data_IF_938257807557
#
_entry.id   IF_938257807557
#
_cell.length_a   1.000
_cell.length_b   1.000
_cell.length_c   1.000
_cell.angle_alpha   90.00
_cell.angle_beta   90.00
_cell.angle_gamma   90.00
#
_symmetry.space_group_name_H-M   'P 1'
#
loop_
_entity.id
_entity.type
_entity.pdbx_description
1 polymer ?
#
# COMPACT_ATOMS: atom_id res chain seq x y z
N UNK A 1 10.35 -15.30 -9.71
CA UNK A 1 10.15 -14.14 -8.33
C UNK A 1 10.51 -12.55 -9.39
N UNK A 2 9.52 -12.14 -9.53
CA UNK A 2 10.12 -10.73 -10.52
C UNK A 2 10.93 -9.69 -9.51
N UNK A 3 11.87 -9.19 -9.87
CA UNK A 3 12.47 -8.60 -8.84
C UNK A 3 11.56 -7.40 -8.63
N UNK A 4 11.00 -6.65 -7.21
CA UNK A 4 10.68 -5.57 -6.73
C UNK A 4 11.49 -4.49 -7.48
N UNK A 5 10.71 -3.25 -8.55
CA UNK A 5 11.24 -2.61 -8.80
C UNK A 5 10.71 -1.07 -7.64
N UNK A 6 11.90 -0.29 -7.41
CA UNK A 6 12.04 0.77 -6.29
C UNK A 6 12.34 1.77 -7.30
N UNK A 7 11.44 3.18 -7.29
CA UNK A 7 11.28 3.88 -8.51
C UNK A 7 11.08 5.20 -7.71
N UNK A 8 12.33 6.30 -7.63
CA UNK A 8 12.37 7.56 -7.12
C UNK A 8 11.19 8.16 -7.94
N UNK A 9 10.11 8.96 -8.16
CA UNK A 9 9.01 9.39 -9.06
C UNK A 9 10.07 10.99 -9.14
N UNK A 10 10.34 11.33 -10.42
CA UNK A 10 10.47 12.51 -11.07
C UNK A 10 8.73 13.25 -11.09
N UNK A 11 7.93 12.55 -11.66
CA UNK A 11 6.83 12.97 -11.79
C UNK A 11 5.59 11.55 -11.67
N UNK A 12 4.95 11.84 -10.53
CA UNK A 12 3.94 10.75 -10.09
C UNK A 12 3.46 10.03 -11.02
N UNK A 13 2.73 10.63 -11.65
CA UNK A 13 1.51 10.33 -13.01
C UNK A 13 2.88 9.41 -13.92
N UNK A 14 3.58 9.82 -14.22
CA UNK A 14 4.39 9.40 -15.23
C UNK A 14 4.98 7.91 -14.46
N UNK A 15 5.41 8.12 -13.00
CA UNK A 15 5.76 6.68 -12.83
C UNK A 15 4.76 5.87 -12.11
N UNK A 16 3.65 6.10 -11.86
CA UNK A 16 2.47 5.30 -11.88
C UNK A 16 1.28 4.51 -12.87
N UNK A 17 1.66 5.81 -14.08
CA UNK A 17 1.38 5.17 -15.20
C UNK A 17 2.47 3.91 -15.82
N UNK A 18 3.52 3.98 -15.78
CA UNK A 18 4.75 3.09 -16.05
C UNK A 18 4.72 1.86 -15.48
N UNK A 19 3.91 1.81 -13.97
CA UNK A 19 4.02 0.37 -12.90
C UNK A 19 3.09 -0.31 -13.47
N UNK A 20 1.84 0.67 -13.90
CA UNK A 20 0.10 0.21 -13.87
C UNK A 20 0.16 -0.37 -15.26
N UNK A 21 1.22 -0.01 -16.09
CA UNK A 21 1.41 -0.65 -18.15
C UNK A 21 1.78 -2.21 -17.60
N UNK A 22 2.91 -1.72 -16.46
CA UNK A 22 4.08 -3.22 -16.19
C UNK A 22 2.64 -4.22 -15.32
N UNK A 23 2.10 -3.99 -14.95
CA UNK A 23 0.65 -4.89 -14.42
C UNK A 23 -0.49 -4.68 -15.27
N UNK A 24 -0.95 -6.22 -15.96
CA UNK A 24 -1.81 -6.06 -17.09
C UNK A 24 -2.82 -6.61 -15.82
N UNK A 25 -3.96 -5.70 -16.09
CA UNK A 25 -5.01 -6.37 -14.91
C UNK A 25 -6.37 -5.69 -15.68
N UNK A 26 -7.46 -6.54 -15.21
CA UNK A 26 -8.79 -6.59 -15.48
C UNK A 26 -9.40 -5.04 -14.63
N UNK A 27 -9.45 -5.31 -13.18
CA UNK A 27 -9.51 -4.30 -12.19
C UNK A 27 -8.38 -3.52 -11.77
N UNK A 28 -8.72 -2.63 -11.29
CA UNK A 28 -7.87 -1.61 -10.36
C UNK A 28 -8.43 -1.22 -8.71
N UNK A 29 -7.85 -1.86 -7.45
CA UNK A 29 -7.79 -0.75 -6.55
C UNK A 29 -6.96 -0.49 -6.16
N UNK A 30 -7.46 0.35 -5.15
CA UNK A 30 -6.47 1.72 -4.45
C UNK A 30 -6.73 1.26 -2.76
N UNK A 31 -5.95 1.12 -2.31
CA UNK A 31 -6.49 0.86 -0.79
C UNK A 31 -5.50 2.23 0.02
N UNK A 32 -6.11 2.75 0.82
CA UNK A 32 -5.80 3.99 1.88
C UNK A 32 -6.08 3.80 3.30
N UNK A 33 -5.81 4.32 3.97
CA UNK A 33 -6.34 4.61 5.28
C UNK A 33 -7.10 5.85 5.36
N UNK A 34 -7.70 6.31 6.46
CA UNK A 34 -8.69 7.81 6.15
C UNK A 34 -7.63 8.66 5.91
N UNK A 35 -6.34 9.50 6.64
CA UNK A 35 -5.84 9.72 6.70
C UNK A 35 -5.32 10.33 4.80
N UNK A 36 -4.52 8.88 4.69
CA UNK A 36 -4.05 9.12 3.05
C UNK A 36 -5.37 9.34 2.00
N UNK A 37 -6.22 9.00 2.72
CA UNK A 37 -7.57 9.05 1.76
C UNK A 37 -7.51 10.68 0.98
N UNK A 38 -7.61 11.27 2.72
CA UNK A 38 -8.11 12.70 2.59
C UNK A 38 -6.75 13.69 2.20
N UNK A 39 -5.35 12.92 2.24
CA UNK A 39 -4.37 14.09 2.40
C UNK A 39 -3.59 13.67 1.28
N UNK A 40 -3.62 12.50 0.53
CA UNK A 40 -2.25 12.03 -0.53
C UNK A 40 -3.40 11.92 -1.91
N UNK A 41 -4.62 10.90 -1.90
CA UNK A 41 -5.08 9.81 -2.73
C UNK A 41 -5.69 11.51 -3.74
N UNK A 42 -6.11 12.52 -3.27
CA UNK A 42 -6.72 13.39 -4.41
C UNK A 42 -5.71 13.45 -5.25
N UNK A 43 -4.28 13.91 -4.80
CA UNK A 43 -3.34 14.69 -6.04
C UNK A 43 -3.40 13.06 -6.83
N UNK A 44 -3.67 12.00 -6.29
CA UNK A 44 -3.67 10.51 -7.32
C UNK A 44 -4.68 10.60 -8.51
N UNK A 45 -5.67 11.27 -7.65
CA UNK A 45 -7.08 11.35 -8.56
C UNK A 45 -6.93 12.66 -9.75
N UNK A 46 -6.44 13.49 -9.73
CA UNK A 46 -6.57 14.59 -10.66
C UNK A 46 -5.84 13.66 -11.70
N UNK A 47 -4.67 12.50 -11.77
CA UNK A 47 -4.86 11.86 -12.96
C UNK A 47 -5.59 10.89 -13.57
N UNK A 48 -5.62 11.16 -14.49
CA UNK A 48 -6.74 10.13 -15.79
C UNK A 48 -6.67 8.57 -15.37
N UNK A 49 -5.63 8.01 -14.88
CA UNK A 49 -5.13 6.62 -14.46
C UNK A 49 -6.25 5.88 -13.36
N UNK A 50 -6.31 6.61 -12.36
CA UNK A 50 -6.78 6.32 -11.29
C UNK A 50 -9.14 6.50 -11.23
N UNK A 51 -9.40 6.61 -12.51
CA UNK A 51 -10.45 6.94 -12.02
C UNK A 51 -12.09 5.78 -11.86
N UNK A 52 -11.28 4.75 -12.65
CA UNK A 52 -12.16 3.67 -12.30
C UNK A 52 -12.01 2.74 -11.54
N UNK A 53 -10.86 3.05 -10.84
CA UNK A 53 -10.09 2.34 -9.61
C UNK A 53 -11.28 2.00 -8.26
N UNK A 54 -11.48 1.13 -7.60
CA UNK A 54 -12.51 0.66 -6.55
C UNK A 54 -11.69 1.24 -5.17
N UNK A 55 -11.99 2.11 -4.62
CA UNK A 55 -11.45 2.51 -3.16
C UNK A 55 -11.46 1.89 -2.42
N UNK A 56 -10.90 1.09 -1.83
CA UNK A 56 -10.69 0.75 -0.17
C UNK A 56 -10.45 1.79 1.06
N UNK A 57 -11.13 2.35 2.18
CA UNK A 57 -10.54 2.74 3.17
C UNK A 57 -10.84 2.40 4.46
N UNK A 58 -9.57 1.75 5.30
CA UNK A 58 -9.67 1.21 6.38
C UNK A 58 -9.22 2.37 7.37
N UNK A 59 -9.64 2.04 8.81
CA UNK A 59 -9.60 2.86 9.91
C UNK A 59 -7.18 3.21 9.59
N UNK A 60 -7.15 4.50 10.17
CA UNK A 60 -5.73 5.11 10.88
C UNK A 60 -5.27 4.58 11.83
N UNK A 61 -3.96 4.10 11.95
CA UNK A 61 -3.11 3.63 12.75
C UNK A 61 -3.16 2.09 12.97
N UNK A 62 -1.77 1.89 13.75
CA UNK A 62 -1.31 0.21 13.74
C UNK A 62 -2.35 -0.07 14.45
N UNK A 63 -3.42 0.14 15.05
CA UNK A 63 -4.34 -0.32 16.04
C UNK A 63 -5.31 -1.20 14.89
N UNK A 64 -5.58 -0.79 13.65
CA UNK A 64 -6.23 -1.27 12.43
C UNK A 64 -5.54 -1.96 11.61
N UNK A 65 -4.44 -2.44 11.83
CA UNK A 65 -3.41 -3.27 11.43
C UNK A 65 -3.63 -4.84 11.76
N UNK A 66 -5.14 -5.11 11.85
CA UNK A 66 -5.90 -6.28 12.30
C UNK A 66 -6.14 -7.47 11.46
N UNK A 67 -6.65 -8.89 11.86
CA UNK A 67 -7.28 -9.80 11.07
C UNK A 67 -8.19 -9.05 10.25
N UNK A 68 -9.47 -8.99 11.39
CA UNK A 68 -10.62 -8.06 11.17
C UNK A 68 -10.72 -7.11 9.89
N UNK A 69 -9.84 -6.01 9.78
CA UNK A 69 -9.22 -5.06 9.10
C UNK A 69 -9.47 -6.18 7.55
N UNK A 70 -8.35 -6.83 7.58
CA UNK A 70 -7.90 -7.70 6.65
C UNK A 70 -8.72 -8.02 5.92
N UNK A 71 -9.68 -8.92 6.92
CA UNK A 71 -11.03 -9.77 6.33
C UNK A 71 -11.89 -8.62 5.74
N UNK A 72 -12.04 -7.42 6.11
CA UNK A 72 -13.12 -6.69 5.45
C UNK A 72 -12.35 -5.95 3.79
N UNK A 73 -10.80 -6.03 3.77
CA UNK A 73 -10.06 -5.89 2.53
C UNK A 73 -10.75 -6.82 1.73
N UNK A 74 -10.49 -8.09 1.98
CA UNK A 74 -10.51 -9.37 1.30
C UNK A 74 -12.38 -9.37 0.85
N UNK A 75 -13.04 -8.89 1.55
CA UNK A 75 -14.38 -8.88 1.88
C UNK A 75 -15.07 -8.03 0.48
N UNK A 76 -14.32 -6.87 0.91
CA UNK A 76 -14.37 -5.91 -0.32
C UNK A 76 -13.90 -6.25 -2.05
N UNK A 77 -12.60 -6.53 -2.25
CA UNK A 77 -12.28 -6.92 -3.03
C UNK A 77 -13.02 -7.89 -3.69
N UNK A 78 -13.40 -9.34 -2.70
CA UNK A 78 -14.21 -10.37 -3.53
C UNK A 78 -15.90 -9.80 -3.99
N UNK A 79 -16.33 -8.64 -3.25
CA UNK A 79 -17.91 -8.08 -3.53
C UNK A 79 -17.63 -7.37 -4.64
N UNK A 80 -16.72 -6.19 -4.96
CA UNK A 80 -16.46 -5.88 -6.06
C UNK A 80 -15.58 -6.04 -7.43
N UNK A 81 -15.83 -7.93 -7.48
CA UNK A 81 -16.08 -8.70 -8.45
C UNK A 81 -14.06 -8.98 -9.17
N UNK A 82 -13.21 -8.45 -7.74
CA UNK A 82 -11.94 -8.58 -8.04
C UNK A 82 -11.30 -10.33 -8.36
N UNK A 83 -10.56 -10.38 -9.34
CA UNK A 83 -10.08 -11.87 -9.79
C UNK A 83 -8.27 -11.89 -9.25
N UNK A 84 -7.96 -13.11 -10.29
CA UNK A 84 -6.34 -13.06 -9.56
C UNK A 84 -5.73 -12.34 -10.59
N UNK A 85 -6.00 -11.47 -11.63
CA UNK A 85 -5.72 -10.33 -12.42
C UNK A 85 -5.67 -9.23 -11.58
N UNK A 86 -6.59 -9.12 -11.09
CA UNK A 86 -6.77 -7.60 -10.48
C UNK A 86 -5.35 -6.95 -9.81
N UNK A 87 -5.39 -5.41 -10.11
CA UNK A 87 -3.94 -4.91 -9.33
C UNK A 87 -4.42 -4.11 -8.28
N UNK A 88 -3.75 -4.01 -7.00
CA UNK A 88 -4.42 -3.17 -5.93
C UNK A 88 -3.00 -2.27 -5.77
N UNK A 89 -3.00 -1.30 -5.26
CA UNK A 89 -2.57 0.08 -5.17
C UNK A 89 -2.56 0.05 -3.68
N UNK A 90 -1.59 0.45 -2.80
CA UNK A 90 -1.32 0.51 -1.72
C UNK A 90 -1.13 1.97 -1.51
N UNK A 91 -1.95 3.04 -1.33
CA UNK A 91 -1.60 4.53 -1.00
C UNK A 91 -1.70 4.64 0.63
N UNK A 92 -0.07 4.60 1.42
CA UNK A 92 -0.29 4.80 2.65
C UNK A 92 1.38 4.95 3.30
N UNK A 93 1.39 4.88 4.84
CA UNK A 93 2.26 4.48 5.63
C UNK A 93 2.42 2.98 6.07
N UNK A 94 3.14 2.47 6.87
CA UNK A 94 3.83 1.06 6.86
C UNK A 94 2.63 0.12 7.30
N UNK A 95 1.65 0.96 7.75
CA UNK A 95 0.48 -0.31 8.40
C UNK A 95 -0.16 -0.77 7.20
N UNK A 96 -0.29 0.76 6.20
CA UNK A 96 -1.17 0.35 5.11
C UNK A 96 -0.57 -0.43 4.02
N UNK A 97 1.01 -0.09 3.50
CA UNK A 97 1.95 -1.49 2.88
C UNK A 97 1.85 -2.79 3.38
N UNK A 98 2.25 -2.64 5.26
CA UNK A 98 1.78 -3.98 5.30
C UNK A 98 1.00 -5.16 5.12
N UNK A 99 -0.71 -4.02 5.63
CA UNK A 99 -1.36 -5.13 5.26
C UNK A 99 -2.30 -5.19 3.97
N UNK A 100 -2.03 -4.34 3.34
CA UNK A 100 -2.41 -4.41 1.63
C UNK A 100 -1.43 -5.18 1.23
N UNK A 101 0.06 -5.12 1.34
CA UNK A 101 0.84 -6.37 1.02
C UNK A 101 0.29 -7.60 1.60
N UNK A 102 -0.13 -7.82 2.29
CA UNK A 102 -0.62 -9.20 2.85
C UNK A 102 -1.89 -9.63 1.98
N UNK A 103 -3.03 -8.63 1.78
CA UNK A 103 -4.62 -8.96 1.35
C UNK A 103 -3.95 -9.05 0.10
N UNK A 104 -2.89 -8.47 -0.97
CA UNK A 104 -2.57 -9.13 -2.24
C UNK A 104 -1.77 -10.27 -2.04
N UNK A 105 -0.91 -10.56 -1.25
CA UNK A 105 -0.25 -11.88 -0.79
C UNK A 105 -0.96 -12.85 -0.76
N UNK A 106 -2.24 -12.74 -0.08
CA UNK A 106 -3.80 -14.04 0.22
C UNK A 106 -4.66 -14.10 -0.69
N UNK A 107 -5.18 -12.72 -0.66
CA UNK A 107 -6.16 -12.99 -1.93
C UNK A 107 -6.39 -13.74 -3.11
N UNK A 108 -7.15 -14.77 -3.53
CA UNK A 108 -6.78 -15.60 -4.88
C UNK A 108 -5.24 -16.36 -4.73
N UNK A 109 -4.64 -16.45 -3.90
CA UNK A 109 -3.41 -16.78 -4.13
C UNK A 109 -2.43 -16.51 -4.41
N UNK A 110 -2.53 -14.98 -4.32
CA UNK A 110 -1.66 -13.39 -5.03
C UNK A 110 -2.46 -12.40 -6.02
N UNK A 111 -2.40 -11.35 -6.21
CA UNK A 111 -2.73 -10.56 -6.84
C UNK A 111 -1.28 -9.81 -7.07
N UNK A 112 -1.32 -8.96 -8.26
CA UNK A 112 -0.44 -7.76 -8.18
C UNK A 112 -0.39 -6.97 -7.55
N UNK A 113 0.48 -6.52 -6.67
CA UNK A 113 0.32 -4.91 -6.18
C UNK A 113 1.48 -3.74 -6.48
N UNK A 114 1.03 -2.68 -6.21
CA UNK A 114 2.24 -1.74 -6.38
C UNK A 114 2.02 -0.88 -4.76
N UNK A 115 3.46 -0.54 -4.31
CA UNK A 115 3.25 0.02 -3.11
C UNK A 115 3.60 1.78 -3.50
N UNK A 116 2.84 2.87 -2.76
CA UNK A 116 3.22 4.15 -2.87
C UNK A 116 3.31 4.49 -0.98
N UNK A 117 4.57 3.91 -0.58
CA UNK A 117 4.18 5.08 0.21
C UNK A 117 4.64 6.45 1.08
N UNK A 118 3.55 6.67 2.08
CA UNK A 118 3.77 8.58 2.11
C UNK A 118 4.23 8.55 3.77
N UNK A 119 5.28 7.58 4.42
CA UNK A 119 5.55 7.91 5.45
C UNK A 119 7.10 7.62 4.94
N UNK A 120 7.86 8.30 5.41
CA UNK A 120 9.74 8.20 5.48
C UNK A 120 10.00 6.67 5.70
N UNK A 121 9.31 6.38 7.41
CA UNK A 121 9.62 4.48 7.77
C UNK A 121 9.05 3.87 6.41
N UNK A 122 7.95 4.01 6.26
CA UNK A 122 7.11 3.16 4.70
C UNK A 122 8.12 3.22 3.53
N UNK A 123 8.87 4.41 3.18
CA UNK A 123 9.85 4.59 2.19
C UNK A 123 11.19 4.28 2.46
N UNK A 124 11.84 3.98 3.18
CA UNK A 124 13.04 3.10 3.69
C UNK A 124 13.23 1.90 4.00
N UNK A 125 12.16 1.14 5.31
CA UNK A 125 11.61 0.42 4.93
C UNK A 125 10.55 -0.86 5.08
N UNK A 126 9.48 -0.17 5.19
CA UNK A 126 8.39 -1.18 5.54
C UNK A 126 7.91 -1.54 3.76
N UNK A 127 7.83 -0.59 2.80
CA UNK A 127 7.25 -1.28 1.47
C UNK A 127 8.80 -1.88 0.61
N UNK A 128 9.49 -1.75 1.24
CA UNK A 128 10.76 -2.49 0.66
C UNK A 128 10.63 -4.04 1.21
N UNK A 129 11.58 -4.83 -0.06
CA UNK A 129 11.63 -5.95 0.40
C UNK A 129 10.65 -7.44 0.69
N UNK A 130 9.73 -6.53 0.67
CA UNK A 130 8.30 -7.63 0.64
C UNK A 130 7.64 -8.57 1.96
N UNK A 131 8.59 -7.64 3.35
CA UNK A 131 7.59 -8.29 4.39
C UNK A 131 5.94 -7.74 4.79
N UNK A 132 5.34 -8.13 4.29
CA UNK A 132 3.87 -8.05 4.52
C UNK A 132 2.89 -8.66 6.11
N UNK A 133 2.53 -7.70 6.50
CA UNK A 133 1.54 -8.73 7.63
C UNK A 133 0.37 -7.98 8.44
N UNK A 134 0.14 -8.50 9.65
CA UNK A 134 -0.68 -7.42 10.95
C UNK A 134 -0.54 -8.05 11.96
N UNK A 135 -0.77 -7.09 12.95
CA UNK A 135 -0.67 -7.88 14.02
C UNK A 135 -2.12 -8.89 14.80
N UNK A 136 -1.02 -9.25 15.66
CA UNK A 136 -2.18 -10.43 16.34
C UNK A 136 -2.03 -11.16 17.39
N UNK A 137 -3.31 -11.31 18.04
CA UNK A 137 -2.93 -11.54 19.69
C UNK A 137 -1.84 -10.72 20.41
N UNK A 138 -2.16 -9.20 19.94
CA UNK A 138 -1.85 -8.27 20.98
C UNK A 138 0.27 -8.20 21.10
N UNK A 139 0.45 -9.15 19.50
CA UNK A 139 1.83 -8.93 18.96
C UNK A 139 1.58 -8.51 17.48
N UNK A 140 2.71 -7.63 17.70
CA UNK A 140 2.97 -6.56 16.63
C UNK A 140 3.64 -7.54 15.01
N UNK A 141 3.00 -7.77 13.65
CA UNK A 141 3.85 -7.95 13.17
C UNK A 141 3.84 -9.76 12.77
N UNK A 142 2.70 -10.73 13.73
CA UNK A 142 2.85 -11.89 14.44
C UNK A 142 2.62 -12.83 12.41
N UNK A 143 1.33 -11.89 12.01
CA UNK A 143 1.07 -13.15 10.90
C UNK A 143 1.61 -12.23 9.43
N UNK A 144 1.97 -13.03 8.52
CA UNK A 144 2.77 -12.07 7.61
C UNK A 144 3.17 -13.42 6.86
N UNK A 145 4.02 -12.65 5.31
CA UNK A 145 4.35 -13.36 4.25
C UNK A 145 5.49 -12.68 3.60
N UNK A 146 5.98 -13.09 2.94
CA UNK A 146 7.34 -12.43 1.97
C UNK A 146 7.05 -12.38 0.86
N UNK A 147 6.11 -11.00 0.42
CA UNK A 147 5.54 -11.22 -1.13
C UNK A 147 6.04 -9.28 -1.55
N UNK A 148 7.21 -9.69 -2.69
CA UNK A 148 7.12 -8.78 -2.78
C UNK A 148 6.46 -7.21 -3.95
N UNK A 149 6.59 -6.22 -3.59
CA UNK A 149 5.43 -5.44 -4.77
C UNK A 149 6.42 -5.88 -5.68
N UNK A 150 5.31 -5.64 -6.93
CA UNK A 150 5.74 -5.29 -8.36
C UNK A 150 6.64 -3.73 -8.44
N UNK A 151 6.19 -2.97 -8.30
CA UNK A 151 6.97 -1.91 -8.20
C UNK A 151 6.32 -1.13 -6.75
N UNK A 152 7.34 -0.35 -5.79
CA UNK A 152 7.20 0.91 -4.73
C UNK A 152 7.83 2.18 -5.64
N UNK A 153 6.72 3.06 -5.57
CA UNK A 153 6.93 4.14 -5.93
C UNK A 153 7.23 5.72 -4.84
N UNK A 154 8.29 5.97 -4.86
CA UNK A 154 8.64 7.14 -4.07
C UNK A 154 8.09 8.05 -4.37
N UNK A 155 7.47 9.01 -3.93
CA UNK A 155 6.57 10.34 -3.90
C UNK A 155 6.41 10.95 -2.73
N UNK A 156 8.42 11.47 -2.68
CA UNK A 156 9.12 12.67 -1.54
C UNK A 156 8.07 13.60 -1.54
N UNK A 157 6.97 14.27 -2.10
CA UNK A 157 6.24 15.25 -1.69
C UNK A 157 5.11 14.85 -0.40
N UNK A 158 4.63 13.74 -0.44
CA UNK A 158 3.73 13.06 0.46
C UNK A 158 4.11 12.94 1.39
N UNK A 159 5.47 13.15 1.70
CA UNK A 159 6.24 13.60 3.58
C UNK A 159 6.00 14.96 3.54
N UNK A 160 5.39 16.18 2.91
CA UNK A 160 4.77 17.12 3.65
C UNK A 160 3.63 17.10 4.21
N UNK A 161 2.73 16.06 3.94
CA UNK A 161 1.25 15.78 4.35
C UNK A 161 1.64 14.95 6.11
N UNK A 162 2.62 15.03 6.23
CA UNK A 162 3.38 14.09 7.96
C UNK A 162 3.30 15.45 8.71
N UNK A 163 2.10 15.25 9.79
CA UNK A 163 2.76 15.75 11.40
C UNK A 163 4.65 15.80 11.52
N UNK A 164 4.97 16.63 12.25
CA UNK A 164 6.21 16.46 13.21
C UNK A 164 6.97 15.26 13.74
N UNK A 165 5.73 14.23 14.86
CA UNK A 165 5.68 13.15 14.95
C UNK A 165 6.01 12.37 14.03
N UNK A 166 4.62 11.87 12.95
CA UNK A 166 5.22 10.65 12.30
C UNK A 166 6.48 11.23 11.31
N UNK A 167 6.93 12.61 11.35
CA UNK A 167 8.08 12.64 10.47
C UNK A 167 9.15 12.19 10.87
N UNK A 168 9.29 12.14 12.21
CA UNK A 168 10.59 11.88 13.93
C UNK A 168 10.86 10.35 13.73
N UNK A 169 9.55 9.02 13.35
CA UNK A 169 9.13 8.12 14.16
C UNK A 169 10.16 7.10 13.38
N UNK A 170 11.62 7.46 12.48
CA UNK A 170 12.44 6.53 12.29
C UNK A 170 13.47 6.77 12.87
N UNK A 171 13.53 7.85 13.92
CA UNK A 171 15.02 7.83 14.62
C UNK A 171 14.41 7.22 16.05
N UNK A 172 12.85 6.92 16.16
CA UNK A 172 12.61 5.76 17.19
C UNK A 172 12.36 4.72 16.97
N UNK A 173 12.28 4.00 15.68
CA UNK A 173 12.09 2.65 15.41
C UNK A 173 13.53 1.62 15.48
N UNK A 174 13.17 0.16 15.50
CA UNK A 174 14.08 -0.68 15.56
C UNK A 174 15.10 -0.95 14.02
N UNK A 175 14.38 0.17 13.23
CA UNK A 175 15.43 0.19 11.91
C UNK A 175 16.13 1.39 11.49
N UNK A 176 16.59 1.74 12.85
CA UNK A 176 17.13 2.84 12.41
C UNK A 176 19.01 2.07 12.84
#
# INVERSE_FOLDING_TARGET
>A
MSKQEVILCESLETSLRRAIEQCPHDKLFILTDEHTRSLCLPSLKETSLLKEAVEICIGAEDVHKTLDTLASVWMTLSTQGATRHSLLINLGGGMVTDLGGFAAATFKRGIAYINIPTTLLAMVDASVGGKTGINFNGLKNEIGSFFPANSVLLETEFLRTLDAHNFCLLYTSDAA
#
